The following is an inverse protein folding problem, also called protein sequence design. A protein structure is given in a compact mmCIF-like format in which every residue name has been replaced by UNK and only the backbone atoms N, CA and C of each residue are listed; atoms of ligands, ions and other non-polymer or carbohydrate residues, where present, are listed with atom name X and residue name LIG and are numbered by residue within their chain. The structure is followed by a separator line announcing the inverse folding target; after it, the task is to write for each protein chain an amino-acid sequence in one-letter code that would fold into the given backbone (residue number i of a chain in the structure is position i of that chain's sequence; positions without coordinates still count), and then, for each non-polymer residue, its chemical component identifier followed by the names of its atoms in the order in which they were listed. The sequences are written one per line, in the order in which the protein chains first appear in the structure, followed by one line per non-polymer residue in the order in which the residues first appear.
data_IF_178117014940
#
_entry.id   IF_178117014940
#
_cell.length_a   1.000
_cell.length_b   1.000
_cell.length_c   1.000
_cell.angle_alpha   90.00
_cell.angle_beta   90.00
_cell.angle_gamma   90.00
#
_symmetry.space_group_name_H-M   'P 1'
#
loop_
_entity.id
_entity.type
_entity.pdbx_description
1 polymer ?
#
# COMPACT_ATOMS: atom_id res chain seq x y z
N UNK A 1 -3.08 10.33 -74.97
CA UNK A 1 -1.88 9.30 -74.70
C UNK A 1 -2.47 8.26 -74.06
N UNK A 2 -2.32 7.41 -74.28
CA UNK A 2 -2.44 5.84 -73.76
C UNK A 2 -2.10 5.89 -72.30
N UNK A 3 -3.19 5.63 -71.39
CA UNK A 3 -3.59 4.38 -70.70
C UNK A 3 -2.38 3.30 -69.54
N UNK A 4 -2.77 3.27 -68.74
CA UNK A 4 -3.20 2.04 -67.46
C UNK A 4 -1.68 0.45 -67.41
N UNK A 5 -2.12 0.61 -65.76
CA UNK A 5 -2.12 -1.01 -65.75
C UNK A 5 -0.39 -1.01 -65.95
N UNK A 6 0.28 -2.05 -64.50
CA UNK A 6 -0.11 -2.99 -63.69
C UNK A 6 0.95 -3.24 -63.05
N UNK A 7 0.47 -4.35 -61.81
CA UNK A 7 1.33 -5.60 -60.87
C UNK A 7 3.21 -6.78 -61.78
N UNK A 8 3.62 -6.71 -61.04
CA UNK A 8 4.26 -8.21 -60.77
C UNK A 8 5.65 -8.09 -59.60
N UNK A 9 5.79 -8.60 -58.65
CA UNK A 9 5.71 -9.99 -58.40
C UNK A 9 6.76 -10.37 -57.95
N UNK A 10 7.29 -10.68 -57.30
CA UNK A 10 8.68 -12.08 -56.66
C UNK A 10 9.81 -11.24 -56.63
N UNK A 11 10.56 -11.83 -55.47
CA UNK A 11 10.93 -13.56 -55.49
C UNK A 11 11.53 -13.40 -53.80
N UNK A 12 11.43 -14.89 -53.72
CA UNK A 12 11.27 -15.51 -52.42
C UNK A 12 12.88 -16.17 -52.34
N UNK A 13 13.26 -15.94 -51.00
CA UNK A 13 14.56 -17.27 -51.01
C UNK A 13 14.56 -17.42 -49.93
N UNK A 14 14.08 -18.07 -49.43
CA UNK A 14 14.56 -19.46 -47.90
C UNK A 14 15.38 -20.71 -48.63
N UNK A 15 16.34 -19.94 -47.54
CA UNK A 15 17.47 -21.63 -46.66
C UNK A 15 17.25 -21.78 -45.65
N UNK A 16 16.62 -22.81 -44.97
CA UNK A 16 16.29 -23.05 -43.81
C UNK A 16 17.53 -23.92 -43.47
N UNK A 17 17.81 -24.75 -42.03
CA UNK A 17 17.74 -26.04 -41.40
C UNK A 17 19.34 -25.93 -40.79
N UNK A 18 19.09 -26.59 -39.44
CA UNK A 18 20.09 -27.32 -38.91
C UNK A 18 21.80 -27.39 -38.45
N UNK A 19 22.32 -27.34 -37.71
CA UNK A 19 21.55 -27.40 -35.92
C UNK A 19 23.33 -28.73 -35.12
N UNK A 20 22.64 -28.36 -33.75
CA UNK A 20 23.32 -29.08 -33.00
C UNK A 20 24.62 -28.76 -32.44
N UNK A 21 25.62 -28.93 -31.91
CA UNK A 21 25.77 -29.13 -30.00
C UNK A 21 26.81 -29.06 -29.83
N UNK A 22 27.02 -28.67 -28.90
CA UNK A 22 26.45 -28.73 -27.11
C UNK A 22 27.27 -28.04 -25.93
N UNK A 23 26.84 -27.90 -24.78
CA UNK A 23 27.37 -28.06 -23.54
C UNK A 23 28.03 -26.61 -22.80
N UNK A 24 27.53 -25.95 -21.84
CA UNK A 24 28.27 -24.93 -21.00
C UNK A 24 27.39 -24.28 -19.82
N UNK A 25 27.69 -25.33 -18.82
CA UNK A 25 26.58 -24.41 -17.41
C UNK A 25 26.49 -23.09 -17.42
N UNK A 26 25.24 -22.91 -16.46
CA UNK A 26 25.46 -21.93 -15.62
C UNK A 26 24.04 -22.18 -14.83
N UNK A 27 23.99 -21.85 -13.63
CA UNK A 27 22.73 -21.94 -12.70
C UNK A 27 22.61 -20.36 -12.68
N UNK A 28 21.27 -19.80 -12.75
CA UNK A 28 21.00 -18.80 -12.16
C UNK A 28 19.84 -18.34 -12.59
N UNK A 29 18.62 -18.97 -12.55
CA UNK A 29 16.90 -19.13 -12.55
C UNK A 29 16.26 -18.19 -11.75
N UNK A 30 16.71 -16.93 -11.45
CA UNK A 30 16.46 -15.84 -10.33
C UNK A 30 14.73 -15.58 -11.12
N UNK A 31 13.66 -16.19 -10.70
CA UNK A 31 12.36 -15.68 -11.02
C UNK A 31 12.05 -14.14 -10.95
N UNK A 32 12.01 -13.84 -11.85
CA UNK A 32 11.94 -12.46 -12.63
C UNK A 32 10.41 -11.97 -11.96
N UNK A 33 9.69 -11.66 -10.65
CA UNK A 33 8.78 -11.11 -10.47
C UNK A 33 8.36 -9.83 -11.13
N UNK A 34 7.62 -10.12 -11.76
CA UNK A 34 7.20 -8.70 -12.55
C UNK A 34 7.08 -7.11 -11.93
N UNK A 35 7.69 -6.67 -12.70
CA UNK A 35 8.12 -4.94 -11.65
C UNK A 35 6.69 -4.26 -11.54
N UNK A 36 5.80 -4.13 -10.70
CA UNK A 36 5.42 -3.23 -10.09
C UNK A 36 5.60 -2.05 -9.62
N UNK A 37 6.17 -1.26 -10.84
CA UNK A 37 6.91 0.03 -9.92
C UNK A 37 5.09 0.96 -9.83
N UNK A 38 5.28 0.83 -8.56
CA UNK A 38 4.08 2.37 -8.29
C UNK A 38 4.05 3.55 -9.31
N UNK A 39 4.47 3.99 -9.87
CA UNK A 39 4.33 5.26 -11.22
C UNK A 39 2.50 5.89 -10.65
N UNK A 40 3.04 6.93 -9.97
CA UNK A 40 1.98 7.85 -9.81
C UNK A 40 1.06 8.42 -10.63
N UNK A 41 0.38 7.62 -11.46
CA UNK A 41 -0.38 8.28 -12.66
C UNK A 41 -1.72 7.15 -12.52
N UNK A 42 -2.77 6.64 -12.56
CA UNK A 42 -3.73 6.33 -12.53
C UNK A 42 -4.65 6.34 -13.74
N UNK A 43 -5.19 5.67 -14.65
CA UNK A 43 -6.26 5.90 -16.06
C UNK A 43 -6.80 6.84 -15.41
N UNK A 44 -8.05 7.40 -15.83
CA UNK A 44 -9.05 8.23 -15.70
C UNK A 44 -10.33 7.60 -15.38
N UNK A 45 -10.79 7.12 -14.42
CA UNK A 45 -11.73 6.48 -14.43
C UNK A 45 -13.22 7.72 -13.86
N UNK A 46 -14.26 7.01 -13.50
CA UNK A 46 -15.22 8.50 -13.38
C UNK A 46 -14.97 9.10 -12.23
N UNK A 47 -14.52 10.26 -12.24
CA UNK A 47 -14.37 11.04 -10.86
C UNK A 47 -15.91 10.88 -9.95
N UNK A 48 -16.32 10.47 -8.76
CA UNK A 48 -17.19 10.92 -8.21
C UNK A 48 -17.33 12.31 -7.71
N UNK A 49 -18.05 13.28 -7.97
CA UNK A 49 -17.67 14.62 -8.18
C UNK A 49 -17.71 15.05 -6.15
N UNK A 50 -16.75 15.54 -5.71
CA UNK A 50 -16.60 16.21 -4.48
C UNK A 50 -17.83 17.10 -4.36
N UNK A 51 -18.24 17.57 -3.68
CA UNK A 51 -18.90 19.08 -3.03
C UNK A 51 -18.21 19.94 -3.97
N UNK A 52 -19.08 20.91 -4.66
CA UNK A 52 -18.28 22.00 -5.70
C UNK A 52 -17.25 23.03 -4.30
N UNK A 53 -16.41 23.07 -4.62
CA UNK A 53 -15.18 24.02 -4.88
C UNK A 53 -13.53 23.90 -4.44
N UNK A 54 -12.68 24.04 -5.26
CA UNK A 54 -11.18 23.91 -4.97
C UNK A 54 -11.49 25.48 -3.90
N UNK A 55 -10.95 25.51 -3.05
CA UNK A 55 -10.47 26.06 -1.70
C UNK A 55 -9.25 26.75 -1.07
N UNK A 56 -9.56 28.30 -1.55
CA UNK A 56 -8.17 28.65 -1.10
C UNK A 56 -7.04 27.44 -0.10
N UNK A 57 -5.24 27.69 0.50
CA UNK A 57 -4.96 26.85 1.36
C UNK A 57 -4.86 27.92 2.87
N UNK A 58 -5.47 28.90 2.90
CA UNK A 58 -5.65 30.30 3.44
C UNK A 58 -6.84 29.73 4.42
N UNK A 59 -8.16 29.42 3.19
CA UNK A 59 -8.91 29.10 3.73
C UNK A 59 -9.58 27.30 4.23
N UNK A 60 -8.59 26.95 4.55
CA UNK A 60 -8.82 25.77 5.33
C UNK A 60 -8.70 26.12 6.87
N UNK A 61 -9.57 25.89 7.35
CA UNK A 61 -9.67 25.73 8.92
C UNK A 61 -9.26 24.72 9.87
N UNK A 62 -8.07 24.70 10.46
CA UNK A 62 -7.53 22.76 10.66
C UNK A 62 -7.11 22.89 12.44
N UNK A 63 -7.71 21.84 12.60
CA UNK A 63 -6.70 21.00 13.82
C UNK A 63 -5.19 20.45 14.37
N UNK A 64 -4.36 21.57 14.69
CA UNK A 64 -2.89 20.98 14.52
C UNK A 64 -2.86 19.77 15.42
N UNK A 65 -3.43 19.25 16.30
CA UNK A 65 -3.29 17.94 17.06
C UNK A 65 -4.29 16.86 16.72
N UNK A 66 -4.51 16.93 15.29
CA UNK A 66 -5.71 15.40 14.96
C UNK A 66 -4.79 14.17 14.44
N UNK A 67 -3.30 14.64 13.93
CA UNK A 67 -2.47 14.13 12.88
C UNK A 67 -1.01 13.41 14.08
N UNK A 68 -1.32 14.06 15.81
CA UNK A 68 -0.26 13.85 16.63
C UNK A 68 -0.51 12.26 17.15
N UNK A 69 1.03 11.45 17.62
CA UNK A 69 1.36 10.23 16.96
C UNK A 69 1.21 9.57 15.60
N UNK A 70 0.66 10.15 14.58
CA UNK A 70 0.98 9.19 13.24
C UNK A 70 2.50 9.61 12.82
N UNK A 71 3.07 8.26 11.89
CA UNK A 71 4.37 8.35 11.85
C UNK A 71 5.22 9.20 10.91
N UNK A 72 4.68 8.91 9.92
CA UNK A 72 5.24 10.46 8.82
C UNK A 72 5.16 11.81 9.70
N UNK A 73 3.61 12.11 10.31
CA UNK A 73 3.49 13.42 10.27
C UNK A 73 4.83 14.11 11.55
N UNK A 74 5.28 12.71 13.16
CA UNK A 74 6.06 13.01 13.88
C UNK A 74 7.32 13.54 13.20
N UNK A 75 7.81 13.26 11.83
CA UNK A 75 8.97 13.46 11.22
C UNK A 75 9.06 14.80 10.53
N UNK A 76 7.99 15.47 10.33
CA UNK A 76 7.66 16.82 9.99
C UNK A 76 8.23 18.04 10.63
N UNK A 77 8.89 19.17 10.05
CA UNK A 77 9.33 20.30 10.95
C UNK A 77 8.10 21.20 10.87
N UNK A 78 7.64 22.06 11.56
CA UNK A 78 6.19 22.52 12.15
C UNK A 78 6.07 23.27 10.68
N UNK A 79 6.28 23.80 9.98
CA UNK A 79 5.99 24.48 8.78
C UNK A 79 5.53 23.29 7.75
N UNK A 80 5.84 22.23 7.51
CA UNK A 80 5.22 20.85 6.79
C UNK A 80 4.01 20.02 7.85
N UNK A 81 3.92 20.51 8.94
CA UNK A 81 2.99 19.83 9.58
C UNK A 81 1.57 21.13 9.91
N UNK A 82 2.38 22.17 10.02
CA UNK A 82 1.32 23.13 9.36
C UNK A 82 0.07 22.56 8.08
N UNK A 83 1.21 22.46 6.68
CA UNK A 83 0.78 22.00 5.50
C UNK A 83 0.02 20.91 5.09
N UNK A 84 0.25 19.79 6.12
CA UNK A 84 -0.05 18.68 5.83
C UNK A 84 -1.36 18.45 6.78
N UNK A 85 -1.59 19.03 7.67
CA UNK A 85 -3.11 19.45 8.07
C UNK A 85 -4.09 20.02 7.49
N UNK A 86 -3.72 21.30 6.92
CA UNK A 86 -4.39 21.84 5.30
C UNK A 86 -4.78 20.42 4.59
N UNK A 87 -3.71 20.01 4.21
CA UNK A 87 -4.08 19.00 2.85
C UNK A 87 -5.15 17.73 3.47
N UNK A 88 -4.46 17.29 4.50
CA UNK A 88 -5.31 16.46 5.05
C UNK A 88 -6.57 16.68 5.75
N UNK A 89 -6.97 17.98 6.26
CA UNK A 89 -8.52 18.65 6.40
C UNK A 89 -9.31 18.44 5.22
N UNK A 90 -8.53 19.03 4.07
CA UNK A 90 -9.38 19.20 3.10
C UNK A 90 -9.90 17.71 2.09
N UNK A 91 -8.84 16.68 2.77
CA UNK A 91 -8.93 15.12 2.22
C UNK A 91 -10.38 14.74 3.02
N UNK A 92 -10.08 15.00 4.66
CA UNK A 92 -10.98 14.54 5.14
C UNK A 92 -12.56 15.19 5.01
N UNK A 93 -12.42 16.40 4.76
CA UNK A 93 -13.73 16.59 4.24
C UNK A 93 -14.33 16.56 2.86
N UNK A 94 -13.47 15.66 2.23
CA UNK A 94 -13.85 15.30 0.99
C UNK A 94 -13.76 16.55 -0.67
N UNK A 95 -13.23 17.42 -0.23
CA UNK A 95 -12.94 18.80 -1.10
C UNK A 95 -12.23 17.93 -2.55
N UNK A 96 -12.57 18.88 -3.55
CA UNK A 96 -12.20 18.84 -4.65
C UNK A 96 -10.54 19.08 -4.76
N UNK A 97 -9.77 19.53 -4.16
CA UNK A 97 -8.59 20.23 -3.95
C UNK A 97 -8.42 21.50 -3.41
N UNK A 98 -7.13 21.69 -3.46
CA UNK A 98 -6.77 22.97 -2.95
C UNK A 98 -6.08 23.98 -3.91
N UNK A 99 -6.53 25.55 -3.81
CA UNK A 99 -5.78 26.41 -4.72
C UNK A 99 -4.59 26.95 -3.49
N UNK A 100 -2.82 26.48 -3.98
CA UNK A 100 -2.02 27.05 -2.81
C UNK A 100 -1.27 28.13 -3.46
N UNK A 101 -1.16 29.16 -2.93
CA UNK A 101 -0.69 30.50 -2.96
C UNK A 101 0.20 30.72 -1.82
N UNK A 102 0.81 30.05 -0.95
CA UNK A 102 1.97 29.66 -0.37
C UNK A 102 3.30 29.78 -1.16
N UNK A 103 4.13 30.13 -1.35
CA UNK A 103 5.09 30.04 -1.98
C UNK A 103 6.48 29.56 -0.89
N UNK A 104 6.12 29.06 -0.11
CA UNK A 104 7.03 28.77 0.92
C UNK A 104 7.33 26.83 0.93
N UNK A 105 6.65 26.77 -0.19
CA UNK A 105 6.54 25.17 -0.76
C UNK A 105 6.91 25.10 -1.59
N UNK A 106 7.14 23.57 -2.34
CA UNK A 106 7.32 23.33 -3.82
C UNK A 106 5.93 22.45 -4.04
N UNK A 107 5.56 21.92 -5.67
CA UNK A 107 4.88 21.42 -5.85
C UNK A 107 4.84 19.80 -5.15
N UNK A 108 6.33 19.27 -5.49
CA UNK A 108 7.18 18.02 -4.76
C UNK A 108 6.52 18.25 -3.53
N UNK A 109 7.26 19.53 -2.91
CA UNK A 109 6.94 19.09 -0.96
C UNK A 109 5.07 19.21 -0.66
N UNK A 110 4.01 19.59 -1.62
CA UNK A 110 2.98 18.89 -1.58
C UNK A 110 2.73 17.82 -1.87
N UNK A 111 3.23 17.10 -2.77
CA UNK A 111 2.62 15.61 -3.41
C UNK A 111 3.78 14.34 -2.33
N UNK A 112 4.69 15.18 -1.48
CA UNK A 112 5.65 14.72 -0.82
C UNK A 112 4.72 14.38 0.70
N UNK A 113 3.69 15.37 1.07
CA UNK A 113 2.71 15.55 2.30
C UNK A 113 2.09 14.86 1.48
N UNK A 114 1.45 14.88 0.65
CA UNK A 114 -0.06 13.76 0.29
C UNK A 114 0.33 12.11 0.31
N UNK A 115 1.63 11.31 -0.27
CA UNK A 115 1.99 10.35 0.04
C UNK A 115 2.25 10.25 2.04
N UNK A 116 2.51 11.23 2.20
CA UNK A 116 2.62 10.95 4.08
C UNK A 116 0.80 10.70 4.67
N UNK A 117 0.23 11.59 4.08
CA UNK A 117 -1.24 11.13 4.68
C UNK A 117 -2.23 9.63 3.88
N UNK A 118 -1.48 9.30 3.26
CA UNK A 118 -1.64 8.12 2.78
C UNK A 118 -1.17 6.88 3.36
N UNK A 119 0.15 7.44 3.74
CA UNK A 119 0.93 6.28 4.80
C UNK A 119 -0.21 6.15 6.19
N UNK A 120 -0.25 7.42 6.68
CA UNK A 120 -0.67 7.44 8.07
C UNK A 120 -1.78 7.35 8.48
N UNK A 121 -2.61 7.33 7.34
CA UNK A 121 -4.17 7.18 7.61
C UNK A 121 -5.11 6.00 6.31
N UNK A 122 -4.93 4.87 6.51
CA UNK A 122 -5.28 4.02 6.10
C UNK A 122 -7.21 3.93 6.03
N UNK A 123 -7.27 4.67 7.15
CA UNK A 123 -9.00 5.17 7.04
C UNK A 123 -9.41 5.99 6.06
N UNK A 124 -8.58 6.50 5.50
CA UNK A 124 -8.99 7.61 4.37
C UNK A 124 -8.86 6.58 2.98
N UNK A 125 -9.31 5.48 2.87
CA UNK A 125 -9.17 4.43 2.21
C UNK A 125 -9.85 5.07 0.51
N UNK A 126 -11.30 5.98 0.60
CA UNK A 126 -11.81 6.26 -0.38
C UNK A 126 -10.36 7.50 -1.41
N UNK A 127 -9.68 8.12 -0.87
CA UNK A 127 -8.69 9.13 -1.13
C UNK A 127 -7.57 8.29 -2.20
N UNK A 128 -7.32 9.23 -3.10
CA UNK A 128 -5.79 8.59 -3.57
C UNK A 128 -5.29 10.28 -4.32
N UNK A 129 -4.11 10.16 -4.20
CA UNK A 129 -3.29 11.96 -4.83
C UNK A 129 -3.48 11.66 -6.79
N UNK A 130 -3.50 12.74 -6.73
CA UNK A 130 -3.25 13.39 -8.10
C UNK A 130 -1.50 14.02 -8.57
N UNK A 131 -0.68 13.90 -9.34
CA UNK A 131 0.64 15.04 -8.86
C UNK A 131 -0.03 16.52 -8.67
N UNK A 132 0.54 17.34 -8.28
CA UNK A 132 -0.04 18.69 -7.74
C UNK A 132 0.51 19.92 -9.34
N UNK A 133 -0.30 20.33 -10.20
CA UNK A 133 -0.28 21.23 -10.86
C UNK A 133 0.10 22.36 -10.97
N UNK A 134 0.88 23.19 -11.59
CA UNK A 134 0.63 24.44 -11.72
C UNK A 134 0.80 25.52 -12.86
N UNK A 135 -0.60 26.51 -12.24
CA UNK A 135 -1.09 27.49 -12.90
C UNK A 135 -0.63 28.83 -12.76
N UNK A 136 -1.19 29.99 -13.91
CA UNK A 136 -0.79 31.46 -13.60
C UNK A 136 -1.84 31.89 -13.74
N UNK A 137 -2.65 32.15 -12.29
CA UNK A 137 -3.71 33.10 -12.32
C UNK A 137 -3.43 34.12 -12.02
N UNK A 138 -3.98 35.53 -13.13
CA UNK A 138 -3.37 36.75 -12.66
C UNK A 138 -2.22 37.46 -12.65
N UNK A 139 -1.59 36.75 -12.84
CA UNK A 139 -0.19 37.39 -13.20
C UNK A 139 0.58 36.38 -11.99
N UNK A 140 0.02 35.54 -11.29
CA UNK A 140 0.72 34.74 -10.10
C UNK A 140 1.28 33.27 -10.34
N UNK A 141 1.93 32.62 -10.06
CA UNK A 141 1.75 31.01 -10.18
C UNK A 141 0.80 30.92 -8.47
N UNK A 142 -0.21 29.56 -8.94
CA UNK A 142 -0.65 28.85 -7.86
C UNK A 142 -0.38 27.18 -8.29
N UNK A 143 -0.27 26.95 -7.16
CA UNK A 143 -0.25 25.32 -7.48
C UNK A 143 -1.54 24.93 -7.06
N UNK A 144 -2.26 24.12 -7.71
CA UNK A 144 -3.61 23.59 -8.26
C UNK A 144 -3.87 21.75 -7.59
N UNK A 145 -3.64 21.45 -6.21
CA UNK A 145 -3.47 20.37 -5.54
C UNK A 145 -4.84 19.71 -5.47
N UNK A 146 -4.62 18.94 -6.56
CA UNK A 146 -6.34 17.93 -7.01
C UNK A 146 -6.36 16.99 -6.19
N UNK A 147 -7.44 16.26 -5.71
CA UNK A 147 -7.71 15.25 -5.25
C UNK A 147 -8.86 14.49 -5.96
N UNK A 148 -7.91 12.81 -5.92
CA UNK A 148 -8.84 11.64 -6.28
C UNK A 148 -9.65 10.80 -5.46
N UNK A 149 -10.81 10.78 -5.52
CA UNK A 149 -11.95 9.52 -4.54
C UNK A 149 -12.54 8.60 -5.97
N UNK A 150 -12.26 7.48 -4.85
CA UNK A 150 -12.52 6.02 -5.68
C UNK A 150 -14.11 6.08 -5.27
N UNK A 151 -14.74 6.68 -4.21
CA UNK A 151 -16.16 6.21 -3.74
C UNK A 151 -17.05 7.65 -3.07
N UNK A 152 -17.83 8.15 -3.77
CA UNK A 152 -18.48 9.21 -3.43
C UNK A 152 -18.95 9.33 -1.82
N UNK A 153 -19.27 9.85 -1.57
CA UNK A 153 -19.81 10.35 0.21
C UNK A 153 -20.40 9.31 0.70
N UNK A 154 -21.62 9.30 -0.06
CA UNK A 154 -22.70 8.12 0.59
C UNK A 154 -22.08 7.15 0.47
N UNK A 155 -21.33 6.37 0.08
CA UNK A 155 -20.69 4.99 -0.27
C UNK A 155 -19.36 4.90 0.75
N UNK A 156 -18.92 6.18 1.03
CA UNK A 156 -17.68 6.40 2.11
C UNK A 156 -18.19 5.68 3.43
N UNK A 157 -19.71 6.66 3.31
CA UNK A 157 -20.42 6.91 4.73
C UNK A 157 -20.89 4.93 4.80
N UNK A 158 -21.53 4.45 4.08
CA UNK A 158 -21.94 3.59 4.06
C UNK A 158 -20.50 2.24 4.60
N UNK A 159 -19.52 2.20 3.81
CA UNK A 159 -18.61 1.62 3.87
C UNK A 159 -17.80 1.90 5.09
N UNK A 160 -17.79 2.85 5.74
CA UNK A 160 -16.83 2.97 7.18
C UNK A 160 -18.38 2.64 8.47
N UNK A 161 -19.28 2.72 7.95
CA UNK A 161 -20.39 1.90 9.25
C UNK A 161 -20.02 0.76 8.88
N UNK A 162 -20.00 -0.46 8.10
CA UNK A 162 -19.49 -1.83 7.88
C UNK A 162 -18.09 -1.92 8.71
N UNK A 163 -17.19 -0.85 8.45
CA UNK A 163 -15.97 -1.29 8.98
C UNK A 163 -16.05 -1.15 10.42
N UNK A 164 -16.39 -0.19 10.81
CA UNK A 164 -16.72 0.24 12.47
C UNK A 164 -17.70 -1.57 13.13
N UNK A 165 -18.49 -1.54 12.37
CA UNK A 165 -19.12 -2.83 12.68
C UNK A 165 -18.40 -4.56 12.94
N UNK A 166 -17.30 -4.00 11.88
CA UNK A 166 -16.32 -5.31 11.94
C UNK A 166 -15.01 -4.77 13.26
N UNK A 167 -14.58 -3.81 12.89
CA UNK A 167 -13.33 -3.67 14.10
C UNK A 167 -14.53 -3.34 15.70
N UNK A 168 -15.44 -2.83 15.85
CA UNK A 168 -16.16 -3.08 17.14
C UNK A 168 -15.84 -4.48 17.79
N UNK A 169 -16.06 -5.68 16.48
CA UNK A 169 -16.06 -6.68 16.86
C UNK A 169 -14.23 -7.32 17.38
N UNK A 170 -13.49 -7.00 16.52
CA UNK A 170 -11.80 -7.22 16.76
C UNK A 170 -11.80 -6.77 18.03
N UNK A 171 -11.84 -5.24 18.10
CA UNK A 171 -11.49 -4.51 19.34
C UNK A 171 -12.29 -5.28 20.70
N UNK A 172 -13.23 -5.99 20.87
CA UNK A 172 -13.64 -6.94 22.14
C UNK A 172 -12.94 -8.01 22.62
N UNK A 173 -12.38 -8.46 21.23
CA UNK A 173 -11.95 -9.54 21.67
C UNK A 173 -10.07 -8.93 22.08
N UNK A 174 -9.73 -8.26 20.86
CA UNK A 174 -8.17 -7.41 21.10
C UNK A 174 -8.73 -7.04 22.64
N UNK A 175 -9.21 -6.08 23.46
CA UNK A 175 -9.28 -5.60 24.25
C UNK A 175 -8.72 -6.65 25.81
N UNK A 176 -8.52 -8.23 25.15
CA UNK A 176 -8.73 -8.95 26.43
C UNK A 176 -7.00 -9.44 26.54
N UNK A 177 -6.51 -8.88 25.58
CA UNK A 177 -5.23 -9.14 25.67
C UNK A 177 -4.21 -8.03 26.17
N UNK A 178 -3.19 -8.55 26.75
CA UNK A 178 -2.68 -7.62 27.74
C UNK A 178 -1.18 -6.90 27.31
N UNK A 179 -0.78 -7.60 26.20
CA UNK A 179 0.78 -7.02 25.95
C UNK A 179 0.62 -6.86 24.63
N UNK A 180 1.77 -5.86 23.88
CA UNK A 180 1.46 -5.45 22.61
C UNK A 180 1.83 -6.37 21.89
N UNK A 181 3.00 -7.71 22.19
CA UNK A 181 2.96 -8.94 21.46
C UNK A 181 1.76 -9.45 20.89
N UNK A 182 1.14 -10.10 22.29
CA UNK A 182 -0.51 -10.74 22.08
C UNK A 182 -1.50 -9.56 21.16
N UNK A 183 -1.67 -8.64 20.83
CA UNK A 183 -1.87 -8.05 20.24
C UNK A 183 -1.86 -7.79 18.57
N UNK A 184 -0.72 -7.81 18.70
CA UNK A 184 0.32 -8.11 17.45
C UNK A 184 0.22 -9.08 16.23
N UNK A 185 0.46 -10.66 17.22
CA UNK A 185 -0.05 -11.75 16.94
C UNK A 185 -1.65 -11.74 16.87
N UNK A 186 -2.64 -11.46 17.45
CA UNK A 186 -3.79 -11.79 16.94
C UNK A 186 -4.42 -10.66 15.93
N UNK A 187 -3.37 -9.63 15.65
CA UNK A 187 -4.25 -9.01 14.74
C UNK A 187 -3.50 -9.32 13.40
N UNK A 188 -2.12 -10.61 13.34
CA UNK A 188 -1.50 -10.75 12.31
C UNK A 188 -2.67 -11.85 11.70
N UNK A 189 -2.65 -12.55 12.98
CA UNK A 189 -4.22 -13.96 12.45
C UNK A 189 -5.02 -13.40 11.84
N UNK A 190 -5.57 -12.44 12.50
CA UNK A 190 -6.57 -11.92 12.03
C UNK A 190 -7.14 -11.82 10.73
N UNK A 191 -6.31 -10.91 10.25
CA UNK A 191 -6.25 -10.55 8.82
C UNK A 191 -6.27 -11.93 7.83
N UNK A 192 -4.73 -13.06 8.10
CA UNK A 192 -4.59 -14.48 7.46
C UNK A 192 -5.56 -14.79 7.40
N UNK A 193 -6.66 -14.92 8.54
CA UNK A 193 -7.37 -16.24 8.84
C UNK A 193 -8.94 -15.61 8.06
N UNK A 194 -8.76 -14.44 7.94
CA UNK A 194 -10.06 -14.01 7.01
C UNK A 194 -10.34 -12.60 5.76
N UNK A 195 -9.05 -13.30 5.34
CA UNK A 195 -8.39 -12.65 3.56
C UNK A 195 -8.22 -13.80 3.22
N UNK A 196 -8.06 -13.61 1.94
CA UNK A 196 -7.94 -14.37 0.77
C UNK A 196 -6.57 -13.34 -0.47
N UNK A 197 -5.50 -13.55 -0.65
CA UNK A 197 -4.67 -12.72 -1.94
C UNK A 197 -5.18 -12.61 -3.21
N UNK A 198 -5.31 -11.11 -3.75
CA UNK A 198 -5.76 -11.27 -4.72
C UNK A 198 -4.40 -11.24 -5.90
N UNK A 199 -4.31 -12.74 -6.00
CA UNK A 199 -3.16 -12.61 -7.41
C UNK A 199 -3.39 -12.45 -8.43
N UNK A 200 -4.61 -11.99 -8.80
CA UNK A 200 -5.00 -11.46 -10.23
C UNK A 200 -5.00 -10.32 -10.59
N UNK A 201 -5.67 -9.66 -9.33
CA UNK A 201 -5.33 -8.19 -9.12
C UNK A 201 -3.68 -7.51 -9.66
N UNK A 202 -2.82 -8.45 -8.12
CA UNK A 202 -1.82 -8.36 -8.19
C UNK A 202 -0.73 -7.83 -9.83
N UNK A 203 -0.94 -9.03 -10.42
CA UNK A 203 -0.63 -9.33 -11.68
C UNK A 203 -0.91 -8.33 -12.39
N UNK A 204 -2.11 -8.35 -12.22
CA UNK A 204 -2.61 -7.31 -13.34
C UNK A 204 -2.43 -5.39 -13.07
N UNK A 205 -1.73 -5.09 -11.90
CA UNK A 205 -1.15 -4.15 -11.25
C UNK A 205 -2.43 -2.99 -11.63
N UNK A 206 -2.31 -2.23 -10.28
CA UNK A 206 -3.14 -0.72 -10.41
C UNK A 206 -4.30 -0.33 -11.21
N UNK A 207 -2.99 -0.44 -12.98
CA UNK A 207 -3.64 0.89 -13.74
C UNK A 207 -4.30 -0.11 -14.84
N UNK A 208 -3.82 -1.65 -14.87
CA UNK A 208 -4.55 -1.91 -16.12
C UNK A 208 -5.65 -3.05 -16.44
N UNK A 209 -6.94 -2.00 -15.94
CA UNK A 209 -8.13 -3.00 -16.04
C UNK A 209 -9.15 -2.35 -16.91
N UNK A 210 -9.56 -3.38 -17.90
CA UNK A 210 -10.37 -3.27 -18.94
C UNK A 210 -11.98 -3.11 -18.11
N UNK A 211 -11.67 -3.50 -17.21
CA UNK A 211 -13.19 -3.56 -16.52
C UNK A 211 -13.55 -2.68 -15.53
N UNK A 212 -12.39 -1.94 -14.81
CA UNK A 212 -12.51 -1.13 -14.20
C UNK A 212 -13.29 -0.42 -13.26
N UNK A 213 -15.06 -0.87 -13.28
CA UNK A 213 -15.90 0.02 -12.37
C UNK A 213 -16.68 -1.08 -11.57
N UNK A 214 -16.10 -2.15 -10.84
CA UNK A 214 -16.63 -2.91 -10.00
C UNK A 214 -16.01 -2.41 -8.50
N UNK A 215 -16.78 -1.73 -7.18
CA UNK A 215 -15.84 -1.75 -6.02
C UNK A 215 -15.41 -2.95 -5.38
N UNK A 216 -15.39 -4.36 -5.83
CA UNK A 216 -14.56 -5.41 -5.43
C UNK A 216 -13.02 -5.09 -6.02
N UNK A 217 -12.92 -4.60 -6.89
CA UNK A 217 -11.71 -4.56 -7.99
C UNK A 217 -11.31 -3.24 -7.17
N UNK A 218 -11.51 -2.09 -6.74
CA UNK A 218 -11.12 -1.18 -6.29
C UNK A 218 -11.04 -1.84 -4.54
N UNK A 219 -11.91 -1.95 -4.05
CA UNK A 219 -11.46 -2.55 -2.92
C UNK A 219 -10.15 -2.90 -2.49
N UNK A 220 -9.85 -4.21 -3.11
CA UNK A 220 -8.75 -5.37 -2.51
C UNK A 220 -7.43 -4.51 -2.59
N UNK A 221 -7.58 -3.17 -2.85
CA UNK A 221 -6.19 -2.41 -2.80
C UNK A 221 -6.23 -1.40 -1.43
N UNK A 222 -7.06 -1.36 -0.54
CA UNK A 222 -7.14 -0.98 0.64
C UNK A 222 -7.79 -2.00 1.66
N UNK A 223 -7.95 -1.51 3.27
CA UNK A 223 -8.85 -1.70 4.30
C UNK A 223 -9.97 -2.59 3.89
N UNK A 224 -10.97 -2.16 2.91
CA UNK A 224 -12.12 -2.81 2.78
C UNK A 224 -12.32 -3.99 2.15
N UNK A 225 -11.28 -4.28 0.89
CA UNK A 225 -10.98 -5.31 0.69
C UNK A 225 -10.89 -6.89 1.98
N UNK A 226 -9.31 -6.18 2.56
CA UNK A 226 -8.93 -7.49 3.63
C UNK A 226 -10.37 -7.75 4.68
N UNK A 227 -10.83 -5.96 5.27
CA UNK A 227 -11.61 -6.10 6.65
C UNK A 227 -13.48 -6.56 6.30
N UNK A 228 -13.80 -6.43 4.74
CA UNK A 228 -14.97 -6.55 4.64
C UNK A 228 -15.17 -7.34 3.71
N UNK A 229 -14.74 -7.26 2.49
CA UNK A 229 -14.75 -8.17 1.36
C UNK A 229 -13.90 -9.97 1.70
N UNK A 230 -12.92 -9.65 2.05
CA UNK A 230 -12.03 -10.92 2.73
C UNK A 230 -10.81 -11.23 1.47
N UNK A 231 -10.63 -10.28 0.88
CA UNK A 231 -10.01 -10.18 -0.53
C UNK A 231 -9.40 -9.34 -0.51
N UNK A 232 -7.80 -9.15 -0.94
CA UNK A 232 -6.94 -8.13 -0.86
C UNK A 232 -5.63 -8.34 -1.57
N UNK A 233 -4.70 -7.43 -2.08
CA UNK A 233 -3.65 -7.32 -2.41
C UNK A 233 -2.70 -6.98 -1.06
N UNK A 234 -1.52 -7.02 -1.24
CA UNK A 234 -1.06 -6.88 0.04
C UNK A 234 -0.67 -4.85 0.19
N UNK A 235 -1.05 -4.42 -0.39
CA UNK A 235 -1.50 -3.13 -0.01
C UNK A 235 -3.21 -3.19 1.15
N UNK A 236 -3.70 -3.92 0.38
CA UNK A 236 -4.90 -3.71 1.32
C UNK A 236 -4.77 -4.94 2.86
N UNK A 237 -3.67 -5.74 2.86
CA UNK A 237 -2.85 -6.27 4.17
C UNK A 237 -2.88 -5.43 5.21
N UNK A 238 -1.52 -4.74 4.64
CA UNK A 238 -0.85 -3.56 5.23
C UNK A 238 -1.55 -2.88 5.64
N UNK A 239 -2.66 -2.04 5.14
CA UNK A 239 -3.34 -1.23 5.53
C UNK A 239 -4.50 -1.60 6.48
N UNK A 240 -4.71 -2.93 6.46
CA UNK A 240 -5.42 -3.81 7.57
C UNK A 240 -5.08 -3.86 8.71
N UNK A 241 -3.57 -4.19 8.78
CA UNK A 241 -3.12 -4.34 9.95
C UNK A 241 -2.65 -3.14 10.71
N UNK A 242 -2.40 -2.46 9.80
CA UNK A 242 -1.52 -0.85 10.19
C UNK A 242 -3.29 -0.14 10.86
N UNK A 243 -4.62 -0.50 10.07
CA UNK A 243 -5.84 0.60 10.62
C UNK A 243 -5.64 -0.42 12.09
N UNK A 244 -5.65 -2.07 12.56
CA UNK A 244 -6.33 -2.57 13.16
C UNK A 244 -5.52 -1.96 14.84
N UNK A 245 -4.13 -1.93 13.95
CA UNK A 245 -2.87 -2.06 15.34
C UNK A 245 -3.04 -0.48 16.02
N UNK A 246 -3.05 0.35 15.01
CA UNK A 246 -3.60 2.22 15.38
C UNK A 246 -4.77 2.30 15.94
N UNK A 247 -6.04 1.51 15.64
CA UNK A 247 -7.04 1.22 16.59
C UNK A 247 -6.92 0.69 17.92
N UNK A 248 -5.92 -0.29 18.49
CA UNK A 248 -5.68 -0.78 19.40
C UNK A 248 -4.81 0.30 20.17
N UNK A 249 -4.53 2.07 19.84
CA UNK A 249 -3.32 2.63 20.12
C UNK A 249 -1.67 2.18 20.41
N UNK A 250 -1.53 0.93 19.01
CA UNK A 250 0.01 1.04 18.90
C UNK A 250 0.03 1.37 17.69
N UNK A 251 1.34 2.19 17.59
CA UNK A 251 1.99 3.27 16.63
C UNK A 251 2.76 2.02 15.27
N UNK A 252 1.23 2.20 14.21
CA UNK A 252 1.75 1.29 12.85
C UNK A 252 1.95 2.11 12.55
N UNK A 253 2.69 1.92 11.06
CA UNK A 253 3.18 2.52 9.99
C UNK A 253 2.76 1.72 8.47
N UNK A 254 2.78 2.16 7.73
CA UNK A 254 2.89 1.73 6.06
C UNK A 254 4.03 2.03 5.20
N UNK A 255 4.60 1.08 4.96
CA UNK A 255 6.36 0.95 4.32
C UNK A 255 5.94 0.72 2.96
N UNK A 256 7.03 1.04 2.09
CA UNK A 256 6.87 0.97 0.86
C UNK A 256 8.07 0.25 0.10
N UNK A 257 8.00 -0.75 -0.53
CA UNK A 257 9.34 -1.27 -1.09
C UNK A 257 8.68 -1.36 -2.98
N UNK A 258 9.63 -2.06 -3.12
CA UNK A 258 10.03 -1.85 -5.03
C UNK A 258 9.06 -2.50 -5.55
N UNK A 259 8.40 -3.31 -5.39
CA UNK A 259 6.98 -4.18 -6.02
C UNK A 259 5.94 -4.92 -4.68
N UNK A 260 6.08 -4.44 -3.68
CA UNK A 260 5.10 -4.78 -2.72
C UNK A 260 5.43 -4.11 -1.15
N UNK A 261 4.38 -4.16 -0.38
CA UNK A 261 4.90 -3.43 0.93
C UNK A 261 4.16 -3.89 2.31
N UNK A 262 4.68 -3.29 3.26
CA UNK A 262 4.22 -4.25 4.85
C UNK A 262 4.67 -3.09 5.86
N UNK A 263 4.27 -3.25 7.04
CA UNK A 263 4.28 -2.66 8.10
C UNK A 263 5.70 -2.29 9.13
N UNK A 264 5.56 -1.09 9.54
CA UNK A 264 7.01 -0.66 10.83
C UNK A 264 5.92 -0.56 11.65
N UNK A 265 6.22 -1.24 13.00
CA UNK A 265 5.35 -1.22 14.16
C UNK A 265 6.05 -1.26 15.40
N UNK A 266 5.65 -0.10 16.51
CA UNK A 266 6.09 -0.04 18.43
C UNK A 266 5.63 -0.64 19.39
N UNK A 267 6.40 -1.86 19.40
CA UNK A 267 5.74 -2.73 20.84
C UNK A 267 6.61 -2.66 21.75
N UNK A 268 6.19 -2.50 22.66
CA UNK A 268 6.44 -1.99 24.23
C UNK A 268 8.09 -0.91 23.78
N UNK A 269 7.53 -0.50 23.22
CA UNK A 269 8.42 1.26 22.88
C UNK A 269 10.01 1.05 21.91
N UNK A 270 10.04 -0.34 21.83
CA UNK A 270 10.93 -0.99 20.45
C UNK A 270 10.29 -0.86 19.09
N UNK A 271 11.00 -1.12 18.46
CA UNK A 271 10.37 -1.00 16.46
C UNK A 271 10.86 -2.55 16.31
N UNK A 272 9.62 -2.68 14.95
CA UNK A 272 9.58 -4.12 14.46
C UNK A 272 9.22 -3.80 13.09
N UNK A 273 9.35 -4.72 12.14
CA UNK A 273 8.57 -4.98 11.11
C UNK A 273 7.83 -6.02 11.11
N UNK A 274 6.42 -5.67 10.29
CA UNK A 274 5.52 -6.98 9.96
C UNK A 274 4.70 -7.22 8.82
N UNK A 275 5.21 -8.37 8.01
CA UNK A 275 4.58 -8.66 7.04
C UNK A 275 3.56 -9.35 6.67
N UNK A 276 2.17 -9.18 6.73
CA UNK A 276 1.02 -10.30 6.89
C UNK A 276 0.98 -10.79 5.61
N UNK A 277 1.06 -10.18 4.15
CA UNK A 277 1.03 -10.61 3.24
C UNK A 277 1.79 -11.99 2.90
N UNK A 278 2.91 -11.77 3.62
CA UNK A 278 4.28 -13.36 2.72
C UNK A 278 4.21 -14.02 4.08
N UNK A 279 3.70 -13.64 5.44
CA UNK A 279 2.91 -14.83 6.11
C UNK A 279 1.73 -15.39 5.93
N UNK A 280 0.94 -14.84 4.63
CA UNK A 280 -0.21 -15.50 4.49
C UNK A 280 -0.59 -17.16 3.52
N UNK A 281 -0.73 -17.99 4.26
CA UNK A 281 0.12 -19.51 3.30
C UNK A 281 -0.78 -19.58 1.99
N UNK A 282 -1.88 -18.38 1.91
CA UNK A 282 -2.84 -18.58 0.62
C UNK A 282 -2.18 -17.37 -0.40
N UNK A 283 -0.96 -16.65 -0.04
CA UNK A 283 -0.57 -16.61 -1.17
C UNK A 283 -0.16 -17.80 -2.57
N UNK A 284 0.05 -17.37 -3.82
CA UNK A 284 -0.13 -18.45 -4.42
C UNK A 284 1.31 -19.06 -4.66
N UNK A 285 1.94 -20.08 -4.17
CA UNK A 285 3.07 -20.62 -4.43
C UNK A 285 2.09 -21.95 -5.91
N UNK A 286 3.25 -21.37 -7.05
CA UNK A 286 2.74 -22.13 -7.85
C UNK A 286 4.08 -23.45 -7.87
N UNK A 287 3.61 -24.55 -8.26
CA UNK A 287 4.53 -25.63 -7.95
C UNK A 287 5.38 -25.49 -9.52
N UNK A 288 7.00 -25.45 -9.08
CA UNK A 288 7.74 -25.50 -10.11
C UNK A 288 8.08 -26.47 -11.06
N UNK A 289 7.55 -28.04 -10.94
CA UNK A 289 7.32 -28.45 -11.62
C UNK A 289 6.22 -28.78 -12.59
N UNK A 290 5.00 -28.75 -11.66
CA UNK A 290 3.49 -29.14 -12.31
C UNK A 290 2.73 -27.59 -12.30
N UNK A 291 3.07 -26.99 -12.13
CA UNK A 291 2.58 -25.84 -12.57
C UNK A 291 0.53 -25.65 -11.98
N UNK A 292 0.80 -26.24 -10.95
CA UNK A 292 -0.50 -26.33 -10.36
C UNK A 292 -0.31 -25.04 -9.03
N UNK A 293 -1.34 -24.67 -8.89
CA UNK A 293 -1.62 -23.54 -7.92
C UNK A 293 -1.82 -24.81 -6.22
N UNK A 294 -0.68 -24.37 -5.59
CA UNK A 294 -0.62 -25.60 -4.23
C UNK A 294 -1.11 -24.81 -3.07
N UNK A 295 -2.19 -24.65 -2.69
CA UNK A 295 -2.56 -24.14 -1.90
C UNK A 295 -2.11 -25.37 -0.40
N UNK A 296 -1.10 -24.86 0.28
CA UNK A 296 -0.45 -25.85 1.26
C UNK A 296 -1.53 -25.35 2.66
N UNK A 297 -2.36 -26.24 3.34
CA UNK A 297 -3.07 -26.54 4.39
C UNK A 297 -1.96 -26.28 5.79
N UNK A 298 -0.87 -25.85 5.20
CA UNK A 298 0.58 -25.77 6.44
C UNK A 298 0.30 -24.90 7.16
N UNK A 299 -0.37 -24.32 7.84
CA UNK A 299 -0.66 -23.09 8.82
C UNK A 299 0.12 -21.37 8.59
N UNK A 300 0.25 -20.58 9.61
CA UNK A 300 0.32 -19.42 9.27
C UNK A 300 2.18 -19.40 9.64
N UNK A 301 2.87 -18.72 8.30
CA UNK A 301 4.06 -18.13 8.85
C UNK A 301 4.93 -16.99 9.63
N UNK A 302 4.73 -17.44 10.64
CA UNK A 302 5.22 -16.35 11.79
C UNK A 302 6.83 -16.04 11.58
N UNK A 303 7.40 -16.25 10.87
CA UNK A 303 8.70 -15.71 10.76
C UNK A 303 8.59 -14.26 9.58
N UNK A 304 7.54 -13.92 9.65
CA UNK A 304 7.26 -12.31 8.70
C UNK A 304 6.68 -11.47 9.95
N UNK A 305 6.34 -12.39 11.15
CA UNK A 305 5.47 -11.48 12.02
C UNK A 305 6.84 -10.52 13.16
N UNK A 306 6.81 -9.37 13.45
CA UNK A 306 7.99 -8.68 14.52
C UNK A 306 9.72 -9.01 13.34
N UNK A 307 9.74 -8.78 12.46
CA UNK A 307 11.48 -9.15 12.06
C UNK A 307 12.42 -7.64 12.80
N UNK A 308 13.67 -7.92 12.76
CA UNK A 308 14.69 -6.90 12.80
C UNK A 308 14.76 -6.38 11.45
N UNK A 309 15.61 -5.51 11.56
CA UNK A 309 16.10 -4.59 9.87
C UNK A 309 16.96 -5.74 9.67
N UNK A 310 17.95 -6.39 10.09
CA UNK A 310 18.69 -7.15 9.76
C UNK A 310 18.02 -8.64 9.09
N UNK A 311 17.07 -9.19 9.68
CA UNK A 311 15.85 -10.43 8.84
C UNK A 311 14.92 -9.46 8.00
N UNK A 312 14.51 -8.19 7.86
CA UNK A 312 13.53 -7.74 6.84
C UNK A 312 14.77 -7.50 5.45
N UNK A 313 15.97 -6.91 5.24
CA UNK A 313 17.02 -6.93 4.59
C UNK A 313 17.66 -8.21 3.95
N UNK A 314 17.25 -9.27 4.28
CA UNK A 314 17.33 -10.63 3.58
C UNK A 314 16.58 -11.10 2.34
N UNK A 315 15.38 -10.21 2.61
CA UNK A 315 14.77 -10.73 1.74
C UNK A 315 13.03 -9.47 1.09
N UNK A 316 13.35 -8.04 1.73
CA UNK A 316 12.76 -7.34 1.33
C UNK A 316 13.68 -6.24 0.79
N UNK A 317 13.14 -5.28 -0.03
CA UNK A 317 13.89 -4.35 -0.81
C UNK A 317 13.02 -2.81 -0.72
N UNK A 318 13.00 -1.62 -0.10
CA UNK A 318 12.40 -0.89 -0.01
C UNK A 318 12.63 0.22 -1.11
N UNK A 319 11.90 0.95 -1.56
CA UNK A 319 11.48 2.13 -2.50
C UNK A 319 12.49 2.85 -2.88
N UNK A 320 13.07 3.31 -3.50
CA UNK A 320 14.00 4.52 -3.44
C UNK A 320 13.71 5.65 -3.41
N UNK A 321 12.22 6.19 -3.83
CA UNK A 321 11.27 7.17 -3.65
C UNK A 321 10.69 6.82 -2.41
N UNK A 322 10.62 5.98 -1.18
CA UNK A 322 10.42 6.02 -0.21
C UNK A 322 10.87 7.05 0.82
N UNK A 323 10.36 8.20 0.67
CA UNK A 323 10.79 9.45 2.13
C UNK A 323 10.96 9.34 3.42
N UNK A 324 10.10 8.58 4.04
CA UNK A 324 9.77 8.70 5.43
C UNK A 324 11.41 7.97 6.28
N UNK A 325 11.73 8.45 7.08
CA UNK A 325 12.74 8.08 7.94
C UNK A 325 12.37 6.76 8.49
N UNK A 326 12.91 5.52 8.38
CA UNK A 326 12.92 4.26 9.18
C UNK A 326 13.84 4.10 10.17
N UNK A 327 13.90 3.81 11.22
CA UNK A 327 14.34 3.57 12.14
C UNK A 327 14.68 2.13 12.02
N UNK A 328 16.44 1.91 12.94
CA UNK A 328 16.78 0.29 12.59
C UNK A 328 15.87 -0.68 13.82
N UNK A 329 15.72 -1.93 13.67
CA UNK A 329 14.59 -2.43 14.13
C UNK A 329 15.76 -3.44 14.81
N UNK A 330 16.36 -3.53 15.94
CA UNK A 330 17.20 -4.61 16.62
C UNK A 330 16.63 -5.40 17.22
N UNK A 331 15.96 -5.12 18.00
CA UNK A 331 14.84 -5.89 19.02
C UNK A 331 14.49 -6.96 18.61
N UNK A 332 14.41 -8.20 19.37
CA UNK A 332 14.11 -9.43 19.19
C UNK A 332 12.83 -9.90 20.48
N UNK A 333 12.57 -9.10 21.26
CA UNK A 333 11.41 -9.52 22.44
C UNK A 333 10.65 -9.85 22.12
N UNK A 334 10.06 -9.44 20.83
CA UNK A 334 8.33 -9.35 20.76
C UNK A 334 8.55 -10.24 19.03
N UNK A 335 9.47 -10.69 18.65
CA UNK A 335 9.99 -11.82 17.89
C UNK A 335 9.67 -13.38 18.17
N UNK A 336 8.53 -14.05 17.43
CA UNK A 336 8.23 -15.30 17.38
C UNK A 336 9.61 -16.48 18.05
N UNK A 337 10.45 -16.34 17.13
CA UNK A 337 11.67 -16.81 17.50
C UNK A 337 12.24 -16.57 19.01
N UNK A 338 12.44 -15.28 19.35
CA UNK A 338 12.48 -15.18 21.18
C UNK A 338 11.96 -15.41 22.19
N UNK A 339 10.66 -15.93 21.63
CA UNK A 339 9.76 -16.24 22.82
C UNK A 339 9.99 -18.53 23.46
N UNK A 340 10.48 -18.77 21.77
CA UNK A 340 10.55 -19.90 22.08
C UNK A 340 12.34 -20.65 22.84
N UNK A 341 13.20 -19.65 23.20
CA UNK A 341 14.68 -19.84 23.95
C UNK A 341 14.16 -19.63 25.22
N UNK A 342 12.92 -18.76 25.46
CA UNK A 342 12.64 -18.67 27.02
C UNK A 342 12.07 -19.59 28.15
N UNK A 343 11.25 -20.61 27.32
CA UNK A 343 10.45 -22.17 28.06
C UNK A 343 11.69 -22.87 27.97
N UNK A 344 13.35 -22.88 27.84
CA UNK A 344 13.97 -23.73 27.85
C UNK A 344 14.31 -23.93 29.33
N UNK A 345 14.55 -23.31 29.77
CA UNK A 345 15.06 -23.44 31.40
C UNK A 345 14.13 -23.79 32.86
N UNK A 346 13.06 -23.89 32.58
CA UNK A 346 11.94 -24.36 33.72
C UNK A 346 11.37 -25.55 34.11
N UNK A 347 12.68 -26.27 33.22
CA UNK A 347 12.58 -27.74 33.08
C UNK A 347 13.88 -28.76 32.79
N UNK A 348 15.16 -27.98 33.67
CA UNK A 348 16.36 -28.71 33.94
C UNK A 348 16.33 -28.89 36.01
#
# INVERSE_FOLDING_TARGET
MKKTLLCCLLILTVIAAAGCSSDGSNNATGTTVSSATEATERPTGKSYIAKPNFIEDSDVDINNTESQGRFCYSQLSDKQKLYYEKLRTAVKQQRSGLYWNNRECTAQELDDLLNYITYDYPEYFWFSKENTGAETINGKLVFRVKFHYEYDADRVKELQGKLKTVTDKFLKEAKKLKTDYEKSLYTYEYIINNTKYNQKNATAGYNNFAEMESDRVLACWNITGALLNGDAVCRGYTQAYQYLMNLQGIECAYVVGNSHCWNLTKLDDEWYYTDVTWGDPFTEGTDPETGEVKYTEDGIDYSYLNMTTEQLLKIHKLDPSFKPKLPECTATKNSPVAIHSDNAEEQA
#
